data_IF_151494449598
#
_entry.id   IF_151494449598
#
_cell.length_a   1.000
_cell.length_b   1.000
_cell.length_c   1.000
_cell.angle_alpha   90.00
_cell.angle_beta   90.00
_cell.angle_gamma   90.00
#
_symmetry.space_group_name_H-M   'P 1'
#
loop_
_entity.id
_entity.type
_entity.pdbx_description
1 polymer ?
#
# COMPACT_ATOMS: atom_id res chain seq x y z
N UNK A 1 -12.28 -28.75 -41.95
CA UNK A 1 -12.19 -29.16 -40.37
C UNK A 1 -11.57 -28.38 -39.55
N UNK A 2 -12.67 -27.43 -38.90
CA UNK A 2 -12.58 -25.83 -38.04
C UNK A 2 -11.96 -26.56 -37.25
N UNK A 3 -10.66 -25.86 -36.51
CA UNK A 3 -11.03 -25.11 -35.52
C UNK A 3 -9.86 -23.56 -35.40
N UNK A 4 -10.56 -22.52 -35.18
CA UNK A 4 -9.66 -21.24 -34.25
C UNK A 4 -8.99 -21.63 -33.10
N UNK A 5 -8.47 -20.87 -32.96
CA UNK A 5 -8.06 -19.77 -31.58
C UNK A 5 -6.74 -18.99 -31.81
N UNK A 6 -6.73 -17.95 -32.47
CA UNK A 6 -6.07 -16.50 -31.97
C UNK A 6 -6.05 -16.11 -30.79
N UNK A 7 -5.33 -16.21 -29.74
CA UNK A 7 -5.26 -16.15 -28.01
C UNK A 7 -4.03 -15.70 -27.77
N UNK A 8 -3.06 -15.41 -27.92
CA UNK A 8 -1.91 -14.61 -27.25
C UNK A 8 -1.36 -13.47 -27.32
N UNK A 9 -2.17 -12.73 -28.75
CA UNK A 9 -1.32 -11.06 -28.91
C UNK A 9 -2.18 -10.37 -27.87
N UNK A 10 -3.28 -10.81 -27.20
CA UNK A 10 -3.86 -9.52 -26.32
C UNK A 10 -3.54 -9.41 -24.65
N UNK A 11 -2.74 -10.49 -23.96
CA UNK A 11 -2.33 -10.88 -23.11
C UNK A 11 -0.76 -9.92 -23.13
N UNK A 12 -0.28 -9.84 -23.85
CA UNK A 12 1.08 -9.57 -23.82
C UNK A 12 1.56 -7.96 -23.27
N UNK A 13 0.29 -7.39 -23.71
CA UNK A 13 0.40 -5.71 -23.29
C UNK A 13 -0.37 -5.59 -21.66
N UNK A 14 -0.75 -6.59 -21.63
CA UNK A 14 -1.81 -6.57 -20.19
C UNK A 14 -1.51 -6.00 -19.17
N UNK A 15 -0.22 -6.49 -18.91
CA UNK A 15 0.51 -5.62 -17.02
C UNK A 15 1.07 -4.57 -17.36
N UNK A 16 1.71 -4.12 -18.39
CA UNK A 16 2.54 -3.02 -18.63
C UNK A 16 1.57 -1.66 -18.78
N UNK A 17 0.12 -1.71 -19.74
CA UNK A 17 -0.64 -1.30 -20.16
C UNK A 17 -1.59 -1.18 -18.73
N UNK A 18 -1.54 -2.42 -17.80
CA UNK A 18 -2.23 -2.12 -16.84
C UNK A 18 -1.80 -1.15 -15.76
N UNK A 19 -0.65 -1.23 -15.59
CA UNK A 19 0.01 -0.21 -14.58
C UNK A 19 0.56 1.04 -15.20
N UNK A 20 0.55 1.29 -16.73
CA UNK A 20 -0.29 3.15 -17.01
C UNK A 20 -1.26 2.76 -16.67
N UNK A 21 -2.07 2.50 -17.28
CA UNK A 21 -3.45 2.67 -16.91
C UNK A 21 -4.12 2.86 -15.39
N UNK A 22 -3.47 2.01 -14.63
CA UNK A 22 -3.47 2.12 -13.06
C UNK A 22 -3.11 3.34 -12.84
N UNK A 23 -1.72 3.60 -13.26
CA UNK A 23 -0.86 5.04 -12.78
C UNK A 23 -1.84 6.32 -13.18
N UNK A 24 -2.31 5.97 -14.82
CA UNK A 24 -3.29 7.09 -15.44
C UNK A 24 -4.23 7.23 -14.79
N UNK A 25 -5.13 6.17 -14.37
CA UNK A 25 -6.56 6.37 -13.66
C UNK A 25 -6.90 6.74 -12.44
N UNK A 26 -5.17 6.67 -11.71
CA UNK A 26 -5.35 7.24 -10.43
C UNK A 26 -5.07 8.71 -10.58
N UNK A 27 -4.27 9.20 -11.99
CA UNK A 27 -3.86 10.73 -11.83
C UNK A 27 -5.17 11.40 -12.31
N UNK A 28 -5.99 10.87 -13.27
CA UNK A 28 -7.23 11.48 -13.59
C UNK A 28 -8.29 11.85 -12.91
N UNK A 29 -8.48 10.52 -11.87
CA UNK A 29 -9.52 10.80 -10.61
C UNK A 29 -8.75 12.19 -10.13
N UNK A 30 -7.24 12.76 -9.70
CA UNK A 30 -7.07 13.24 -9.15
C UNK A 30 -7.10 14.64 -9.71
N UNK A 31 -7.20 14.48 -10.51
CA UNK A 31 -7.41 16.21 -11.78
C UNK A 31 -8.93 16.44 -11.73
N UNK A 32 -9.98 15.95 -11.40
CA UNK A 32 -10.92 15.97 -11.19
C UNK A 32 -12.08 17.29 -10.62
N UNK A 33 -11.17 18.79 -10.42
CA UNK A 33 -11.40 19.99 -10.18
C UNK A 33 -10.34 20.82 -10.71
N UNK A 34 -9.90 20.39 -11.55
CA UNK A 34 -8.66 21.97 -12.33
C UNK A 34 -9.40 22.70 -12.96
N UNK A 35 -10.50 21.81 -14.06
CA UNK A 35 -10.56 22.63 -14.98
C UNK A 35 -12.06 22.15 -15.71
N UNK A 36 -12.90 23.19 -14.90
CA UNK A 36 -14.14 23.69 -15.67
C UNK A 36 -15.62 22.79 -16.17
N UNK A 37 -15.03 21.08 -16.28
CA UNK A 37 -15.81 20.57 -16.78
C UNK A 37 -16.69 19.95 -16.42
N UNK A 38 -18.22 20.21 -16.05
CA UNK A 38 -19.46 19.21 -15.62
C UNK A 38 -19.45 18.11 -15.94
N UNK A 39 -18.68 17.07 -15.14
CA UNK A 39 -19.18 15.92 -14.82
C UNK A 39 -19.13 15.88 -13.27
N UNK A 40 -20.34 14.47 -13.15
CA UNK A 40 -20.90 14.48 -11.52
C UNK A 40 -19.92 14.33 -10.36
N UNK A 41 -19.40 15.72 -9.82
CA UNK A 41 -18.62 15.88 -8.83
C UNK A 41 -18.35 14.23 -7.80
N UNK A 42 -17.60 14.33 -8.55
CA UNK A 42 -16.25 13.08 -7.76
C UNK A 42 -15.55 14.32 -6.41
N UNK A 43 -15.94 14.42 -5.77
CA UNK A 43 -14.81 15.49 -5.02
C UNK A 43 -14.10 14.75 -3.99
N UNK A 44 -12.98 14.87 -4.71
CA UNK A 44 -11.34 14.62 -4.24
C UNK A 44 -11.58 15.29 -2.96
N UNK A 45 -11.68 14.23 -2.04
CA UNK A 45 -11.46 14.77 -0.62
C UNK A 45 -10.11 14.96 0.18
N UNK A 46 -9.72 16.17 0.24
CA UNK A 46 -7.84 16.31 0.04
C UNK A 46 -7.14 17.79 0.36
N UNK A 47 -6.22 17.85 0.67
CA UNK A 47 -5.54 19.07 0.34
C UNK A 47 -5.29 19.42 -1.04
N UNK A 48 -5.29 20.49 -1.35
CA UNK A 48 -4.73 20.69 -2.36
C UNK A 48 -3.48 20.15 -2.87
N UNK A 49 -2.47 20.75 -2.01
CA UNK A 49 -0.82 20.24 -1.24
C UNK A 49 -0.78 18.41 -1.91
N UNK A 50 -1.54 17.67 -1.24
CA UNK A 50 -1.43 16.49 -1.35
C UNK A 50 -1.99 15.84 -2.42
N UNK A 51 -2.91 16.65 -3.28
CA UNK A 51 -3.10 16.36 -4.86
C UNK A 51 -2.09 16.46 -5.79
N UNK A 52 -1.31 17.72 -5.09
CA UNK A 52 -0.29 18.14 -6.20
C UNK A 52 0.90 17.60 -6.16
N UNK A 53 1.26 16.76 -4.75
CA UNK A 53 2.59 15.84 -4.88
C UNK A 53 1.82 14.60 -5.05
N UNK A 54 1.13 14.30 -5.25
CA UNK A 54 0.36 12.56 -5.60
C UNK A 54 0.54 12.62 -7.23
N UNK A 55 0.27 13.80 -7.82
CA UNK A 55 0.45 14.17 -9.11
C UNK A 55 1.76 14.03 -10.35
N UNK A 56 2.22 14.66 -8.81
CA UNK A 56 4.01 15.01 -9.79
C UNK A 56 4.82 13.51 -8.86
N UNK A 57 4.24 12.57 -8.12
CA UNK A 57 4.50 11.46 -7.77
C UNK A 57 4.05 10.36 -8.88
N UNK A 58 3.01 10.37 -9.38
CA UNK A 58 2.41 9.76 -10.51
C UNK A 58 3.23 10.34 -12.16
N UNK A 59 3.41 11.90 -12.38
CA UNK A 59 4.48 11.40 -13.30
C UNK A 59 5.91 10.53 -13.14
N UNK A 60 6.63 11.31 -12.35
CA UNK A 60 7.50 10.77 -12.25
C UNK A 60 8.02 9.15 -12.10
N UNK A 61 6.43 8.35 -11.56
CA UNK A 61 6.60 7.05 -12.15
C UNK A 61 6.09 6.53 -13.82
N UNK A 62 5.56 7.49 -14.21
CA UNK A 62 5.22 6.96 -15.78
C UNK A 62 6.32 7.58 -16.52
N UNK A 63 7.39 8.50 -16.12
CA UNK A 63 8.76 8.67 -16.83
C UNK A 63 9.34 7.79 -16.40
N UNK A 64 9.61 6.78 -15.60
CA UNK A 64 10.32 5.91 -15.03
C UNK A 64 9.47 4.12 -15.97
N UNK A 65 8.79 4.43 -15.79
CA UNK A 65 7.95 3.48 -16.97
C UNK A 65 8.59 3.37 -18.08
N UNK A 66 8.58 4.75 -18.97
CA UNK A 66 8.96 5.24 -20.20
C UNK A 66 10.32 4.63 -20.37
N UNK A 67 10.99 5.69 -19.41
CA UNK A 67 12.60 5.06 -19.46
C UNK A 67 13.17 3.72 -19.55
N UNK A 68 12.32 2.69 -18.47
CA UNK A 68 12.78 1.63 -17.87
C UNK A 68 12.71 0.81 -18.72
N UNK A 69 11.23 0.55 -19.60
CA UNK A 69 10.51 -0.29 -20.34
C UNK A 69 10.47 -1.59 -19.56
N UNK A 70 9.85 -1.73 -18.49
CA UNK A 70 9.73 -3.28 -17.76
C UNK A 70 8.97 -3.93 -18.70
N UNK A 71 9.99 -5.04 -19.33
CA UNK A 71 9.29 -6.43 -19.67
C UNK A 71 9.00 -7.25 -19.06
N UNK A 72 7.85 -7.86 -19.51
CA UNK A 72 6.74 -8.19 -19.26
C UNK A 72 7.83 -9.83 -18.90
N UNK A 73 7.25 -10.88 -18.13
CA UNK A 73 7.63 -12.52 -18.09
C UNK A 73 6.93 -13.36 -19.54
N UNK A 74 6.38 -12.83 -20.24
CA UNK A 74 6.14 -12.99 -21.81
C UNK A 74 7.44 -12.71 -22.40
N UNK A 75 8.20 -11.93 -22.70
CA UNK A 75 9.42 -11.18 -22.83
C UNK A 75 10.80 -11.11 -22.28
N UNK A 76 10.57 -11.74 -21.31
CA UNK A 76 11.85 -12.47 -20.62
C UNK A 76 12.33 -13.23 -21.91
N UNK A 77 13.60 -13.36 -22.31
CA UNK A 77 14.90 -14.53 -22.71
C UNK A 77 15.53 -14.98 -21.16
N UNK A 78 15.64 -15.92 -21.34
CA UNK A 78 16.66 -16.62 -20.50
C UNK A 78 17.66 -15.60 -20.12
N UNK A 79 18.19 -14.73 -20.07
CA UNK A 79 19.37 -13.89 -20.23
C UNK A 79 18.62 -12.39 -18.80
N UNK A 80 16.52 -12.76 -18.89
CA UNK A 80 16.38 -11.60 -18.06
C UNK A 80 16.71 -11.89 -16.58
N UNK A 81 16.96 -11.02 -15.91
CA UNK A 81 17.22 -10.63 -14.79
C UNK A 81 15.68 -10.55 -14.06
N UNK A 82 15.32 -11.60 -13.36
CA UNK A 82 13.61 -11.78 -12.90
C UNK A 82 14.19 -11.24 -11.23
N UNK A 83 12.74 -11.41 -10.50
CA UNK A 83 13.13 -10.25 -9.49
C UNK A 83 13.52 -11.94 -8.13
N UNK A 84 13.79 -13.18 -8.80
CA UNK A 84 14.21 -14.40 -8.16
C UNK A 84 15.89 -14.43 -8.41
N UNK A 85 16.48 -13.80 -9.38
CA UNK A 85 17.76 -13.45 -9.36
C UNK A 85 18.74 -12.29 -8.59
N UNK A 86 17.97 -11.55 -7.96
CA UNK A 86 18.28 -10.96 -6.74
C UNK A 86 19.07 -11.94 -5.69
N UNK A 87 20.18 -11.19 -4.82
CA UNK A 87 20.70 -12.26 -3.97
C UNK A 87 19.47 -12.36 -2.32
N UNK A 88 19.59 -13.62 -2.56
CA UNK A 88 18.88 -13.68 -0.95
C UNK A 88 18.04 -12.41 -0.42
N UNK A 89 19.75 -12.01 0.45
CA UNK A 89 19.66 -10.89 1.13
C UNK A 89 18.73 -9.25 0.79
N UNK A 90 18.68 -9.09 -0.23
CA UNK A 90 18.50 -8.53 -1.03
C UNK A 90 16.76 -8.38 -0.87
N UNK A 91 16.23 -9.55 -1.38
CA UNK A 91 14.96 -10.08 -1.45
C UNK A 91 14.09 -10.30 -0.47
N UNK A 92 15.05 -10.97 0.98
CA UNK A 92 14.52 -10.61 2.42
C UNK A 92 14.80 -9.50 3.24
N UNK A 93 15.37 -8.08 2.77
CA UNK A 93 15.12 -6.66 2.92
C UNK A 93 13.90 -6.14 2.03
N UNK A 94 13.30 -6.67 1.15
CA UNK A 94 12.20 -6.72 -0.24
C UNK A 94 10.74 -6.86 1.21
N UNK A 95 11.12 -8.23 1.43
CA UNK A 95 10.35 -8.76 1.99
C UNK A 95 10.06 -8.44 3.71
N UNK A 96 11.02 -8.04 4.09
CA UNK A 96 10.90 -6.94 5.79
C UNK A 96 10.10 -5.52 5.40
N UNK A 97 10.05 -5.28 4.35
CA UNK A 97 9.38 -3.69 4.23
C UNK A 97 7.62 -3.96 4.01
N UNK A 98 7.53 -4.97 3.55
CA UNK A 98 6.00 -5.42 3.82
C UNK A 98 5.23 -4.89 4.94
N UNK A 99 4.32 -4.06 4.83
CA UNK A 99 3.52 -3.92 6.29
C UNK A 99 2.71 -4.74 7.05
N UNK A 100 2.55 -5.74 6.31
CA UNK A 100 1.21 -7.04 6.47
C UNK A 100 1.41 -7.92 6.36
N UNK A 101 1.48 -9.51 7.44
CA UNK A 101 1.44 -10.15 7.14
C UNK A 101 0.42 -10.95 6.32
N UNK A 102 -0.40 -10.26 5.64
CA UNK A 102 -1.16 -11.19 4.39
C UNK A 102 -0.10 -10.69 2.96
N UNK A 103 0.87 -9.69 2.87
CA UNK A 103 1.30 -9.60 1.53
C UNK A 103 2.69 -10.66 1.89
N UNK A 104 2.86 -10.93 3.37
CA UNK A 104 3.79 -11.71 3.73
C UNK A 104 3.83 -13.34 2.90
N UNK A 105 2.31 -13.51 3.28
CA UNK A 105 1.86 -14.60 3.46
C UNK A 105 1.19 -15.04 2.21
N UNK A 106 0.77 -14.27 1.42
CA UNK A 106 0.68 -13.99 -0.51
C UNK A 106 2.18 -14.28 -1.01
N UNK A 107 2.88 -13.63 -0.76
CA UNK A 107 4.37 -13.56 -1.51
C UNK A 107 4.64 -15.14 -1.44
N UNK A 108 4.28 -15.91 -0.13
CA UNK A 108 5.17 -17.53 0.13
C UNK A 108 4.46 -18.21 -0.61
N UNK A 109 3.10 -17.95 -0.73
CA UNK A 109 2.31 -18.88 -2.10
C UNK A 109 2.21 -18.75 -3.35
N UNK A 110 3.19 -17.38 -3.54
CA UNK A 110 3.69 -16.91 -5.05
C UNK A 110 4.72 -17.98 -5.48
N UNK A 111 5.65 -18.45 -4.59
CA UNK A 111 6.65 -19.25 -4.64
C UNK A 111 7.71 -19.78 -3.90
N UNK A 112 7.92 -21.14 -3.92
CA UNK A 112 8.64 -21.88 -3.26
C UNK A 112 9.86 -21.04 -2.14
N UNK A 113 10.76 -20.39 -3.56
CA UNK A 113 11.83 -19.34 -2.61
C UNK A 113 11.19 -18.37 -1.50
N UNK A 114 10.08 -18.22 -1.90
CA UNK A 114 9.82 -16.94 -0.78
C UNK A 114 9.26 -17.92 0.14
N UNK A 115 8.57 -18.70 -0.17
CA UNK A 115 7.88 -19.80 1.38
C UNK A 115 9.44 -20.11 1.67
N UNK A 116 10.35 -20.77 1.61
CA UNK A 116 11.57 -21.00 2.31
C UNK A 116 12.10 -19.62 3.08
N UNK A 117 12.05 -18.44 2.23
CA UNK A 117 12.57 -17.37 3.16
C UNK A 117 11.70 -16.85 4.35
N UNK A 118 10.40 -17.53 4.45
CA UNK A 118 9.04 -16.56 5.06
C UNK A 118 9.51 -17.64 6.22
N UNK A 119 9.76 -18.50 5.85
CA UNK A 119 9.56 -19.69 7.13
C UNK A 119 10.36 -19.84 7.69
N UNK A 120 11.96 -19.90 6.88
CA UNK A 120 13.00 -20.44 6.97
C UNK A 120 13.76 -18.87 8.38
N UNK A 121 13.17 -17.69 7.91
CA UNK A 121 13.61 -16.59 8.26
C UNK A 121 12.50 -15.92 9.93
N UNK A 122 12.90 -16.70 10.64
CA UNK A 122 12.22 -15.98 12.13
C UNK A 122 12.54 -14.26 12.71
N UNK A 123 13.72 -14.29 11.76
CA UNK A 123 13.51 -12.73 11.91
C UNK A 123 12.53 -11.61 11.20
N UNK A 124 12.41 -12.21 10.35
CA UNK A 124 10.84 -11.48 9.23
C UNK A 124 9.91 -11.28 10.23
N UNK A 125 9.26 -12.54 11.14
CA UNK A 125 8.09 -12.52 11.65
C UNK A 125 8.66 -11.77 12.82
N UNK A 126 9.73 -11.63 13.62
CA UNK A 126 10.10 -11.28 14.58
C UNK A 126 9.86 -9.69 14.64
N UNK A 127 10.60 -9.16 13.26
CA UNK A 127 10.11 -7.38 13.23
C UNK A 127 8.67 -7.28 12.56
N UNK A 128 8.09 -7.75 12.49
CA UNK A 128 6.65 -7.97 11.98
C UNK A 128 5.89 -7.72 13.59
N UNK A 129 6.50 -8.73 14.33
CA UNK A 129 5.72 -8.45 15.65
C UNK A 129 5.90 -7.59 16.31
N UNK A 130 7.46 -6.83 16.52
CA UNK A 130 8.00 -5.96 17.15
C UNK A 130 7.79 -4.72 16.24
N UNK A 131 6.78 -4.48 15.31
CA UNK A 131 6.09 -3.22 14.76
C UNK A 131 4.75 -3.34 14.91
N UNK A 132 3.91 -4.57 15.57
CA UNK A 132 2.70 -4.02 16.10
C UNK A 132 2.65 -4.65 17.22
N UNK A 133 3.17 -4.54 17.83
CA UNK A 133 3.19 -5.51 19.56
C UNK A 133 4.73 -4.67 20.68
N UNK A 134 4.07 -4.51 21.67
CA UNK A 134 5.00 -3.95 22.46
C UNK A 134 5.92 -5.08 22.82
N UNK A 135 7.19 -4.76 23.08
CA UNK A 135 8.54 -5.70 23.62
C UNK A 135 7.78 -6.75 25.25
N UNK A 136 6.79 -5.91 25.86
CA UNK A 136 6.45 -6.45 26.89
C UNK A 136 5.44 -7.61 26.59
N UNK A 137 4.44 -7.60 25.64
CA UNK A 137 3.74 -7.97 24.98
C UNK A 137 4.37 -9.70 24.31
N UNK A 138 5.11 -9.19 23.50
CA UNK A 138 6.20 -9.71 22.77
C UNK A 138 6.73 -11.12 23.73
N UNK A 139 7.29 -10.54 24.96
CA UNK A 139 7.94 -11.75 25.70
C UNK A 139 7.16 -12.07 26.96
N UNK A 140 6.49 -12.00 27.20
CA UNK A 140 4.97 -12.91 27.75
C UNK A 140 4.76 -13.72 27.16
N UNK A 141 4.52 -13.83 25.71
CA UNK A 141 4.31 -15.21 25.11
C UNK A 141 5.20 -15.68 24.05
N UNK A 142 6.51 -15.17 24.10
CA UNK A 142 7.51 -15.99 23.77
C UNK A 142 8.24 -16.72 24.43
N UNK A 143 8.37 -18.06 23.53
CA UNK A 143 9.08 -19.41 24.24
C UNK A 143 10.57 -19.53 23.45
N UNK A 144 10.93 -20.78 23.81
CA UNK A 144 12.31 -21.52 23.10
C UNK A 144 11.70 -22.24 22.08
N UNK A 145 10.54 -22.55 22.29
CA UNK A 145 9.89 -23.62 21.02
C UNK A 145 8.88 -22.34 20.32
N UNK A 146 8.17 -21.42 20.89
CA UNK A 146 7.35 -19.93 20.26
C UNK A 146 7.78 -19.03 19.66
N UNK A 147 8.51 -19.53 18.46
CA UNK A 147 9.37 -17.87 17.89
C UNK A 147 8.80 -17.49 16.53
N UNK A 148 8.92 -16.33 15.89
CA UNK A 148 8.54 -15.96 14.30
C UNK A 148 6.83 -16.40 14.35
N UNK A 149 6.85 -17.05 13.21
CA UNK A 149 4.97 -16.88 12.91
C UNK A 149 4.32 -17.57 13.33
N UNK A 150 4.48 -18.61 13.91
CA UNK A 150 3.49 -18.85 15.11
C UNK A 150 3.14 -17.68 16.37
N UNK A 151 4.37 -17.07 17.36
CA UNK A 151 4.31 -16.48 18.00
C UNK A 151 3.10 -15.27 16.95
N UNK A 152 3.62 -14.75 15.91
CA UNK A 152 2.88 -13.47 15.33
C UNK A 152 1.51 -13.76 15.56
N UNK A 153 0.91 -14.54 15.14
CA UNK A 153 -0.45 -15.21 14.99
C UNK A 153 -1.08 -15.77 16.31
N UNK A 154 -0.47 -15.81 17.79
CA UNK A 154 -0.84 -15.70 18.71
C UNK A 154 -0.97 -14.54 19.28
N UNK A 155 0.27 -13.13 19.08
CA UNK A 155 0.03 -11.97 19.51
C UNK A 155 -1.05 -11.45 19.10
N UNK A 156 -1.60 -11.63 17.92
CA UNK A 156 -2.60 -11.15 16.88
C UNK A 156 -3.76 -11.46 17.86
N UNK A 157 -4.02 -13.04 17.64
CA UNK A 157 -5.32 -13.10 18.01
C UNK A 157 -5.55 -12.63 20.06
N UNK A 158 -4.45 -12.16 20.75
CA UNK A 158 -4.18 -11.78 21.49
C UNK A 158 -4.76 -10.49 22.09
N UNK A 159 -4.16 -10.00 21.06
CA UNK A 159 -4.09 -7.95 21.42
C UNK A 159 -4.79 -6.93 20.27
N UNK A 160 -4.71 -8.31 19.32
CA UNK A 160 -4.82 -7.63 17.35
C UNK A 160 -3.76 -6.98 16.79
N UNK A 161 -3.97 -6.42 15.65
CA UNK A 161 -3.26 -5.58 15.15
C UNK A 161 -2.99 -4.37 14.77
N UNK A 162 -1.26 -3.87 15.48
CA UNK A 162 -1.99 -2.31 15.43
C UNK A 162 -2.47 -1.76 13.96
N UNK A 163 -3.26 -0.72 14.62
CA UNK A 163 -3.74 -0.29 13.52
C UNK A 163 -2.88 1.32 12.83
N UNK A 164 -2.02 1.12 11.87
CA UNK A 164 -1.11 2.28 11.42
C UNK A 164 -1.80 2.95 9.99
N UNK A 165 -2.46 4.00 10.42
CA UNK A 165 -3.24 4.66 9.12
C UNK A 165 -1.72 5.79 8.78
N UNK A 166 -2.25 6.05 7.75
CA UNK A 166 -1.14 6.90 6.86
C UNK A 166 -0.62 7.65 7.20
N UNK A 167 -2.18 8.88 7.28
CA UNK A 167 -2.14 9.98 7.98
C UNK A 167 -3.44 10.73 8.70
N UNK A 168 -3.39 10.91 9.75
CA UNK A 168 -4.19 11.26 10.92
C UNK A 168 -5.36 12.46 10.31
N UNK A 169 -6.45 12.60 10.18
CA UNK A 169 -7.29 13.18 9.65
C UNK A 169 -8.07 13.56 11.13
N UNK A 170 -8.08 15.29 11.02
CA UNK A 170 -8.24 16.06 12.09
C UNK A 170 -9.68 16.68 11.71
N UNK A 171 -10.67 16.77 12.61
CA UNK A 171 -11.70 17.89 12.35
C UNK A 171 -11.61 18.93 13.11
N UNK A 172 -11.46 20.18 12.72
CA UNK A 172 -11.45 21.30 12.94
C UNK A 172 -12.31 21.81 13.93
N UNK A 173 -12.29 22.62 15.19
CA UNK A 173 -13.46 22.85 15.85
C UNK A 173 -14.14 24.18 15.59
N UNK A 174 -13.59 25.04 14.54
CA UNK A 174 -14.18 26.35 14.61
C UNK A 174 -15.11 26.12 12.96
N UNK A 175 -14.26 25.88 12.14
CA UNK A 175 -14.96 25.72 10.75
C UNK A 175 -15.41 24.06 10.21
N UNK A 176 -15.19 23.09 11.14
CA UNK A 176 -15.76 21.67 10.85
C UNK A 176 -14.91 21.44 9.60
N UNK A 177 -14.06 21.83 9.02
CA UNK A 177 -13.30 20.94 8.28
C UNK A 177 -12.65 19.83 8.46
N UNK A 178 -12.51 18.88 7.99
CA UNK A 178 -11.49 17.70 7.74
C UNK A 178 -10.28 17.88 7.05
N UNK A 179 -9.03 17.50 7.56
CA UNK A 179 -8.15 18.04 6.93
C UNK A 179 -7.21 16.88 7.29
N UNK A 180 -5.96 16.61 6.99
CA UNK A 180 -4.29 16.35 7.26
C UNK A 180 -3.93 17.17 8.30
N UNK A 181 -3.17 16.40 9.56
CA UNK A 181 -2.56 17.13 10.45
C UNK A 181 -1.12 18.02 9.51
N UNK A 182 -0.33 17.21 9.04
CA UNK A 182 0.48 17.79 8.64
C UNK A 182 0.32 18.97 6.96
N UNK A 183 -0.84 18.78 6.46
CA UNK A 183 -1.16 20.11 5.45
C UNK A 183 -2.26 21.11 6.18
N UNK A 184 -2.98 20.77 6.90
CA UNK A 184 -3.48 21.60 7.72
C UNK A 184 -4.90 22.23 7.11
N UNK A 185 -5.77 23.53 7.15
CA UNK A 185 -6.65 23.81 6.52
C UNK A 185 -6.86 24.89 6.57
N UNK A 186 -7.41 25.75 5.35
CA UNK A 186 -8.02 27.10 5.16
C UNK A 186 -8.92 27.80 6.06
N UNK A 187 -8.94 27.61 7.48
CA UNK A 187 -9.02 28.61 8.46
C UNK A 187 -9.08 30.20 9.05
N UNK A 188 -10.15 30.44 9.33
CA UNK A 188 -10.16 32.01 9.56
C UNK A 188 -9.40 31.84 11.05
N UNK A 189 -9.50 30.97 11.99
CA UNK A 189 -8.80 31.38 12.95
C UNK A 189 -7.58 30.13 12.95
N UNK A 190 -6.36 30.83 13.00
CA UNK A 190 -5.14 29.98 13.01
C UNK A 190 -4.66 29.13 13.91
N UNK A 191 -5.31 29.53 15.28
CA UNK A 191 -5.15 28.66 16.31
C UNK A 191 -6.04 27.87 16.80
N UNK A 192 -7.14 27.65 15.82
CA UNK A 192 -8.46 27.10 16.40
C UNK A 192 -8.22 25.31 17.00
N UNK A 193 -8.82 25.11 17.89
CA UNK A 193 -8.31 23.48 18.46
C UNK A 193 -9.07 22.47 17.43
N UNK A 194 -8.09 21.67 16.96
CA UNK A 194 -8.85 20.48 16.40
C UNK A 194 -8.98 18.68 17.16
N UNK A 195 -9.42 17.98 16.59
CA UNK A 195 -10.02 16.80 17.06
C UNK A 195 -9.13 15.51 16.17
N UNK A 196 -8.53 14.66 17.00
CA UNK A 196 -8.23 13.48 15.57
C UNK A 196 -9.31 12.57 15.58
N UNK A 197 -9.91 12.38 14.25
CA UNK A 197 -10.67 11.06 13.97
C UNK A 197 -10.11 9.70 13.95
N UNK A 198 -10.94 9.10 14.02
CA UNK A 198 -10.41 7.43 13.85
C UNK A 198 -11.04 6.88 12.31
N UNK A 199 -10.79 6.21 11.47
CA UNK A 199 -11.41 5.66 10.91
C UNK A 199 -12.91 4.94 10.80
N UNK A 200 -13.07 4.63 12.41
CA UNK A 200 -14.14 4.39 12.84
C UNK A 200 -15.45 5.59 12.86
N UNK A 201 -14.69 6.74 13.22
CA UNK A 201 -15.58 7.85 13.84
C UNK A 201 -15.93 8.35 12.40
N UNK A 202 -14.84 8.66 11.28
CA UNK A 202 -15.22 9.01 10.11
C UNK A 202 -16.15 8.41 8.77
N UNK A 203 -16.30 7.11 9.11
CA UNK A 203 -17.14 5.99 8.13
C UNK A 203 -18.89 6.31 9.59
N UNK A 204 -18.94 6.55 10.75
CA UNK A 204 -19.79 6.81 11.08
C UNK A 204 -20.34 8.25 11.01
N UNK A 205 -19.08 9.45 10.86
CA UNK A 205 -19.73 10.77 10.65
C UNK A 205 -20.21 10.59 8.95
N UNK A 206 -19.91 9.47 8.09
CA UNK A 206 -20.64 9.40 6.83
C UNK A 206 -21.82 8.82 7.15
N UNK A 207 -22.06 8.00 8.18
CA UNK A 207 -23.50 7.57 7.90
C UNK A 207 -24.35 8.21 8.67
N UNK A 208 -24.42 9.48 9.49
CA UNK A 208 -25.10 10.11 9.55
C UNK A 208 -25.39 11.31 8.77
N UNK A 209 -24.49 11.35 7.91
CA UNK A 209 -24.79 12.62 6.81
C UNK A 209 -25.97 12.49 5.63
#
# INVERSE_FOLDING_TARGET
MTFRLNKTSVEKDVHVSTARELVNRFGTGLEGNIAGVTFPKRSIVGSPQIVSQQLGSCSNLLDLISERQPKTLSDSNEDSVTFLDLPKEVISKILQKLPDHIGLIEMAKAHETFEALVDGQAKLWDRLSQFHFTQEQIDKHKTKEFTGRPLFFTLKKYYGLREHYADLIHICCHCKALFWKDHGHPCVSRDAPSVRVTPQQFVDMLLFL
#
